data_IF_881991224338
#
_entry.id   IF_881991224338
#
_cell.length_a   1.000
_cell.length_b   1.000
_cell.length_c   1.000
_cell.angle_alpha   90.00
_cell.angle_beta   90.00
_cell.angle_gamma   90.00
#
_symmetry.space_group_name_H-M   'P 1'
#
loop_
_entity.id
_entity.type
_entity.pdbx_description
1 polymer ?
#
# COMPACT_ATOMS: atom_id res chain seq x y z
N UNK A 1 -9.87 -31.66 -8.81
CA UNK A 1 -8.92 -31.14 -9.83
C UNK A 1 -7.72 -30.64 -8.93
N UNK A 2 -6.21 -30.58 -9.97
CA UNK A 2 -5.43 -30.04 -9.61
C UNK A 2 -5.25 -28.54 -9.52
N UNK A 3 -4.75 -27.45 -9.15
CA UNK A 3 -5.16 -26.29 -9.03
C UNK A 3 -3.68 -25.56 -8.74
N UNK A 4 -3.25 -25.06 -9.87
CA UNK A 4 -1.76 -24.37 -9.53
C UNK A 4 -2.07 -22.67 -9.08
N UNK A 5 -1.36 -22.27 -8.49
CA UNK A 5 -1.73 -20.69 -7.81
C UNK A 5 0.46 -20.14 -8.20
N UNK A 6 0.07 -18.84 -8.83
CA UNK A 6 1.29 -18.28 -9.44
C UNK A 6 1.05 -16.91 -9.14
N UNK A 7 2.26 -16.39 -7.88
CA UNK A 7 1.85 -14.98 -8.00
C UNK A 7 3.25 -14.32 -8.94
N UNK A 8 2.98 -13.54 -10.11
CA UNK A 8 3.48 -13.47 -11.00
C UNK A 8 4.77 -12.27 -10.79
N UNK A 9 4.46 -10.93 -9.54
CA UNK A 9 5.59 -10.18 -9.39
C UNK A 9 5.92 -9.97 -8.07
N UNK A 10 4.93 -10.47 -7.38
CA UNK A 10 4.87 -10.30 -5.58
C UNK A 10 4.82 -11.27 -4.81
N UNK A 11 5.74 -11.05 -3.90
CA UNK A 11 6.15 -12.12 -2.64
C UNK A 11 4.50 -11.95 -1.45
N UNK A 12 4.38 -10.67 -1.26
CA UNK A 12 3.55 -10.64 -0.38
C UNK A 12 2.17 -11.02 -0.54
N UNK A 13 1.62 -11.60 0.69
CA UNK A 13 0.34 -12.27 0.87
C UNK A 13 -0.80 -11.53 0.04
N UNK A 14 -0.94 -12.59 -1.14
CA UNK A 14 -2.13 -12.01 -2.15
C UNK A 14 -2.96 -12.51 -1.74
N UNK A 15 -4.13 -11.75 -1.06
CA UNK A 15 -5.46 -12.29 -0.52
C UNK A 15 -6.63 -12.85 -1.58
N UNK A 16 -6.52 -12.29 -2.93
CA UNK A 16 -7.21 -13.05 -3.83
C UNK A 16 -6.96 -14.28 -4.06
N UNK A 17 -5.36 -15.09 -4.14
CA UNK A 17 -4.91 -16.11 -4.39
C UNK A 17 -5.31 -17.02 -3.07
N UNK A 18 -5.01 -16.55 -1.81
CA UNK A 18 -5.98 -17.05 -0.39
C UNK A 18 -6.94 -17.56 -0.38
N UNK A 19 -8.04 -16.81 -1.37
CA UNK A 19 -10.01 -17.03 -1.15
C UNK A 19 -9.62 -17.79 -2.32
N UNK A 20 -9.16 -17.75 -3.17
CA UNK A 20 -9.50 -19.28 -4.41
C UNK A 20 -8.56 -20.19 -3.67
N UNK A 21 -7.74 -20.35 -3.12
CA UNK A 21 -7.14 -21.43 -2.22
C UNK A 21 -8.23 -21.94 -1.31
N UNK A 22 -8.73 -21.19 -0.58
CA UNK A 22 -9.58 -21.48 0.45
C UNK A 22 -11.17 -22.24 -0.29
N UNK A 23 -11.73 -21.63 -1.15
CA UNK A 23 -12.39 -22.09 -1.81
C UNK A 23 -12.06 -23.36 -2.70
N UNK A 24 -11.37 -23.80 -3.39
CA UNK A 24 -10.61 -25.15 -3.95
C UNK A 24 -10.78 -26.04 -3.22
N UNK A 25 -10.15 -25.73 -1.96
CA UNK A 25 -9.59 -26.89 -1.42
C UNK A 25 -11.13 -27.31 -0.40
N UNK A 26 -11.79 -26.45 -0.33
CA UNK A 26 -13.15 -26.73 0.47
C UNK A 26 -14.28 -27.76 -0.50
N UNK A 27 -13.72 -27.23 -1.63
CA UNK A 27 -14.67 -28.43 -2.89
C UNK A 27 -13.85 -30.11 -2.95
N UNK A 28 -12.62 -29.96 -2.26
CA UNK A 28 -12.34 -31.27 -2.31
C UNK A 28 -10.99 -31.19 -3.11
N UNK A 29 -10.46 -29.88 -3.94
CA UNK A 29 -9.35 -30.12 -5.17
C UNK A 29 -8.20 -30.00 -4.25
N UNK A 30 -7.00 -30.23 -4.81
CA UNK A 30 -5.76 -30.09 -4.43
C UNK A 30 -4.89 -28.64 -5.00
N UNK A 31 -4.66 -28.21 -4.01
CA UNK A 31 -4.55 -26.93 -4.48
C UNK A 31 -2.80 -26.60 -4.08
N UNK A 32 -1.81 -26.03 -5.01
CA UNK A 32 -0.35 -25.60 -4.67
C UNK A 32 0.26 -24.94 -5.53
N UNK A 33 0.99 -24.51 -5.12
CA UNK A 33 2.30 -23.16 -5.61
C UNK A 33 2.47 -23.99 -6.89
N UNK A 34 2.26 -23.28 -8.07
CA UNK A 34 2.11 -23.62 -9.57
C UNK A 34 3.68 -24.10 -9.97
N UNK A 35 3.84 -25.31 -10.01
CA UNK A 35 5.65 -25.93 -10.68
C UNK A 35 5.22 -26.49 -12.04
N UNK A 36 6.48 -26.25 -12.94
CA UNK A 36 6.42 -26.28 -14.34
C UNK A 36 6.69 -28.05 -14.21
N UNK A 37 6.74 -28.70 -13.27
CA UNK A 37 7.39 -30.00 -13.33
C UNK A 37 5.83 -31.05 -13.19
N UNK A 38 4.60 -30.33 -13.28
CA UNK A 38 3.47 -30.66 -12.47
C UNK A 38 2.20 -30.27 -13.36
N UNK A 39 1.45 -31.61 -13.62
CA UNK A 39 0.44 -31.16 -14.59
C UNK A 39 -0.89 -30.42 -13.68
N UNK A 40 -1.61 -29.06 -13.97
CA UNK A 40 -2.79 -28.64 -13.67
C UNK A 40 -3.59 -28.66 -14.41
N UNK A 41 -5.33 -29.01 -13.78
CA UNK A 41 -6.23 -28.96 -14.62
C UNK A 41 -6.99 -27.58 -14.83
N UNK A 42 -6.42 -26.55 -14.19
CA UNK A 42 -5.96 -24.64 -14.01
C UNK A 42 -5.23 -24.29 -13.11
N UNK A 43 -4.63 -23.26 -14.47
CA UNK A 43 -3.64 -21.91 -13.23
C UNK A 43 -4.33 -20.75 -12.75
N UNK A 44 -4.26 -20.04 -11.69
CA UNK A 44 -4.85 -19.11 -11.42
C UNK A 44 -3.54 -18.07 -11.83
N UNK A 45 -3.27 -16.93 -12.42
CA UNK A 45 -2.12 -16.30 -12.41
C UNK A 45 -2.70 -14.67 -11.81
N UNK A 46 -1.82 -14.29 -10.41
CA UNK A 46 -2.34 -12.68 -10.14
C UNK A 46 -0.54 -12.37 -10.09
N UNK A 47 -1.07 -10.82 -10.70
CA UNK A 47 -0.38 -10.04 -11.10
C UNK A 47 -0.59 -8.47 -10.89
N UNK A 48 0.26 -7.70 -9.61
CA UNK A 48 -0.11 -6.63 -9.25
C UNK A 48 0.24 -5.39 -9.87
N UNK A 49 1.26 -5.23 -10.33
CA UNK A 49 1.95 -4.30 -11.27
C UNK A 49 1.98 -4.10 -12.60
N UNK A 50 1.70 -3.33 -13.37
CA UNK A 50 0.98 -3.13 -14.85
C UNK A 50 2.49 -2.99 -15.68
N UNK A 51 3.41 -2.76 -15.08
CA UNK A 51 4.72 -1.86 -15.50
C UNK A 51 6.22 -3.38 -15.18
N UNK A 52 5.19 -4.84 -14.86
CA UNK A 52 5.79 -5.83 -14.58
C UNK A 52 6.08 -7.09 -15.60
N UNK A 53 6.86 -7.65 -15.96
CA UNK A 53 6.41 -8.73 -17.30
C UNK A 53 5.78 -9.83 -17.01
N UNK A 54 4.98 -10.28 -17.79
CA UNK A 54 4.31 -11.46 -17.71
C UNK A 54 5.11 -12.79 -17.46
N UNK A 55 4.54 -13.62 -16.73
CA UNK A 55 5.15 -14.77 -17.13
C UNK A 55 5.24 -15.53 -18.34
N UNK A 56 6.09 -15.26 -18.81
CA UNK A 56 6.98 -15.73 -20.08
C UNK A 56 6.94 -17.22 -20.51
N UNK A 57 6.80 -17.89 -19.49
CA UNK A 57 6.99 -19.51 -19.99
C UNK A 57 5.37 -20.57 -20.19
N UNK A 58 5.58 -21.31 -21.02
CA UNK A 58 4.47 -22.27 -20.78
C UNK A 58 3.95 -22.51 -19.68
N UNK A 59 2.97 -22.46 -19.41
CA UNK A 59 2.11 -22.82 -18.52
C UNK A 59 1.65 -24.55 -19.11
N UNK A 60 2.34 -25.91 -18.21
CA UNK A 60 2.00 -26.96 -17.89
C UNK A 60 0.04 -26.95 -17.30
N UNK A 61 -0.62 -26.91 -17.87
CA UNK A 61 -2.39 -26.50 -17.37
C UNK A 61 -3.42 -26.68 -18.66
N UNK A 62 -4.77 -27.13 -18.21
CA UNK A 62 -5.61 -27.34 -19.33
C UNK A 62 -6.15 -25.51 -19.67
N UNK A 63 -6.34 -25.10 -18.59
CA UNK A 63 -6.94 -23.58 -18.09
C UNK A 63 -6.08 -22.91 -17.42
N UNK A 64 -6.04 -21.74 -17.90
CA UNK A 64 -5.24 -20.53 -17.25
C UNK A 64 -6.41 -19.05 -17.20
N UNK A 65 -6.27 -18.71 -15.66
CA UNK A 65 -6.99 -17.65 -15.23
C UNK A 65 -6.37 -16.46 -14.43
N UNK A 66 -5.83 -15.65 -15.52
CA UNK A 66 -5.22 -14.16 -15.29
C UNK A 66 -6.11 -13.23 -14.18
N UNK A 67 -5.51 -12.58 -13.39
CA UNK A 67 -6.44 -11.77 -12.25
C UNK A 67 -5.70 -10.45 -11.74
N UNK A 68 -6.09 -9.60 -11.28
CA UNK A 68 -5.02 -8.38 -10.36
C UNK A 68 -5.07 -7.45 -11.04
N UNK A 69 -4.44 -6.05 -10.51
CA UNK A 69 -4.68 -5.10 -11.07
C UNK A 69 -3.41 -4.84 -12.19
N UNK A 70 -2.25 -5.69 -12.22
CA UNK A 70 -1.36 -6.02 -13.23
C UNK A 70 -2.27 -6.63 -14.70
N UNK A 71 -2.89 -7.53 -14.60
CA UNK A 71 -3.62 -7.86 -16.10
C UNK A 71 -4.64 -7.29 -16.42
N UNK A 72 -5.79 -6.49 -15.49
CA UNK A 72 -6.90 -6.20 -16.08
C UNK A 72 -7.54 -5.51 -14.34
N UNK A 73 -7.63 -4.04 -14.91
CA UNK A 73 -7.77 -3.36 -13.34
C UNK A 73 -9.21 -3.46 -12.87
N UNK A 74 -10.24 -3.91 -13.60
CA UNK A 74 -11.77 -4.32 -13.57
C UNK A 74 -11.75 -5.83 -13.03
N UNK A 75 -10.93 -6.56 -13.39
CA UNK A 75 -11.31 -7.71 -12.63
C UNK A 75 -11.62 -8.24 -11.63
N UNK A 76 -12.50 -8.86 -10.95
CA UNK A 76 -13.38 -8.81 -9.40
C UNK A 76 -12.70 -10.44 -9.07
N UNK A 77 -12.96 -10.76 -8.35
CA UNK A 77 -13.30 -12.37 -7.73
C UNK A 77 -15.11 -12.27 -8.20
N UNK A 78 -14.92 -13.83 -8.04
CA UNK A 78 -16.73 -14.20 -8.22
C UNK A 78 -17.02 -14.06 -6.57
N UNK A 79 -18.20 -13.80 -6.29
CA UNK A 79 -18.87 -13.52 -4.82
C UNK A 79 -18.42 -14.64 -4.02
N UNK A 80 -18.71 -15.78 -4.58
CA UNK A 80 -18.66 -16.92 -3.58
C UNK A 80 -16.83 -17.76 -3.07
N UNK A 81 -16.27 -16.64 -4.13
CA UNK A 81 -14.59 -16.73 -4.15
C UNK A 81 -14.03 -15.62 -3.10
N UNK A 82 -15.32 -14.71 -3.58
CA UNK A 82 -14.71 -13.24 -2.85
C UNK A 82 -15.38 -13.25 -1.39
N UNK A 83 -16.01 -13.64 -0.95
CA UNK A 83 -16.23 -14.34 0.65
C UNK A 83 -15.77 -15.53 1.48
N UNK A 84 -14.93 -16.47 0.97
CA UNK A 84 -14.37 -16.90 1.36
C UNK A 84 -13.14 -16.91 2.11
N UNK A 85 -13.14 -17.29 3.50
CA UNK A 85 -12.12 -17.33 4.61
C UNK A 85 -10.57 -17.39 3.83
N UNK A 86 -9.56 -16.55 3.80
CA UNK A 86 -8.44 -16.63 3.03
C UNK A 86 -7.63 -17.55 3.76
N UNK A 87 -7.27 -18.78 2.86
CA UNK A 87 -6.05 -19.53 3.15
C UNK A 87 -4.55 -18.64 3.31
N UNK A 88 -4.69 -18.82 4.76
CA UNK A 88 -3.23 -18.55 5.53
C UNK A 88 -1.88 -19.49 5.25
N UNK A 89 -2.26 -20.69 5.36
CA UNK A 89 -1.15 -21.38 4.71
C UNK A 89 -0.43 -21.69 3.98
N UNK A 90 -0.82 -20.92 2.82
CA UNK A 90 -0.64 -20.65 1.36
C UNK A 90 0.92 -19.52 1.63
N UNK A 91 0.67 -18.71 2.23
CA UNK A 91 2.01 -18.32 2.74
C UNK A 91 2.57 -18.38 4.05
N UNK A 92 2.28 -19.41 4.69
CA UNK A 92 3.25 -19.55 5.67
C UNK A 92 2.57 -18.30 6.96
N UNK A 93 1.47 -17.58 7.12
CA UNK A 93 0.84 -16.42 8.26
C UNK A 93 1.07 -17.36 9.39
N UNK A 94 1.43 -16.84 10.43
CA UNK A 94 1.13 -16.73 11.97
C UNK A 94 -0.21 -17.31 12.25
N UNK A 95 -0.39 -17.56 13.03
CA UNK A 95 -1.85 -17.59 13.67
C UNK A 95 -2.85 -16.63 13.81
N UNK A 96 -1.76 -15.68 14.39
CA UNK A 96 -2.44 -14.76 15.02
C UNK A 96 -2.72 -13.54 13.82
N UNK A 97 -2.17 -13.53 12.92
CA UNK A 97 -2.59 -12.34 11.95
C UNK A 97 -3.17 -12.70 10.59
N UNK A 98 -4.17 -12.15 10.50
CA UNK A 98 -5.31 -11.54 9.53
C UNK A 98 -4.87 -11.00 8.78
N UNK A 99 -5.75 -10.76 7.16
CA UNK A 99 -5.78 -10.04 6.48
C UNK A 99 -7.00 -9.73 5.86
N UNK A 100 -7.43 -8.40 5.19
CA UNK A 100 -8.77 -7.98 4.97
C UNK A 100 -8.89 -6.85 4.61
N UNK A 101 -10.26 -5.95 4.23
CA UNK A 101 -10.62 -4.74 3.80
C UNK A 101 -12.06 -4.83 4.55
N UNK A 102 -12.34 -3.53 5.37
CA UNK A 102 -13.44 -3.31 6.02
C UNK A 102 -14.25 -2.34 5.06
N UNK A 103 -13.78 -1.24 4.45
CA UNK A 103 -14.31 -1.14 3.20
C UNK A 103 -13.36 -1.02 1.66
N UNK A 104 -14.04 -0.81 0.69
CA UNK A 104 -13.69 -0.85 -0.58
C UNK A 104 -13.90 0.52 -1.41
N UNK A 105 -12.83 1.01 -2.19
CA UNK A 105 -13.07 2.06 -2.44
C UNK A 105 -12.96 3.31 -2.10
N UNK A 106 -12.81 4.77 -2.62
CA UNK A 106 -12.27 5.56 -1.61
C UNK A 106 -13.29 6.82 -2.40
N UNK A 107 -13.69 8.06 -2.03
CA UNK A 107 -14.93 8.98 -2.61
C UNK A 107 -13.17 10.13 -3.17
N UNK A 108 -12.55 10.18 -2.93
CA UNK A 108 -11.11 11.03 -3.56
C UNK A 108 -10.91 10.65 -5.17
N UNK A 109 -10.51 11.41 -6.09
CA UNK A 109 -10.14 11.37 -7.30
C UNK A 109 -8.90 12.11 -7.53
N UNK A 110 -8.13 11.55 -6.57
CA UNK A 110 -6.59 11.45 -7.28
C UNK A 110 -6.04 11.43 -8.17
N UNK A 111 -5.30 12.25 -8.87
CA UNK A 111 -4.63 11.98 -10.42
C UNK A 111 -4.10 10.95 -10.53
N UNK A 112 -3.24 10.34 -9.77
CA UNK A 112 -2.49 9.20 -9.60
C UNK A 112 -2.57 8.10 -8.77
N UNK A 113 -3.96 8.13 -8.48
CA UNK A 113 -4.53 6.83 -7.65
C UNK A 113 -5.53 6.31 -9.08
N UNK A 114 -5.39 4.66 -8.56
CA UNK A 114 -6.00 3.75 -9.19
C UNK A 114 -7.34 3.19 -9.13
N UNK A 115 -7.52 3.88 -7.38
CA UNK A 115 -8.62 3.16 -6.32
C UNK A 115 -9.89 3.72 -7.50
N UNK A 116 -10.22 4.97 -7.39
CA UNK A 116 -11.61 5.38 -7.96
C UNK A 116 -11.83 4.97 -9.35
N UNK A 117 -11.02 4.34 -10.13
CA UNK A 117 -10.94 3.02 -11.64
C UNK A 117 -11.28 2.08 -11.13
N UNK A 118 -10.60 1.72 -10.35
CA UNK A 118 -10.53 0.18 -9.83
C UNK A 118 -11.90 -0.52 -8.76
N UNK A 119 -12.04 0.24 -8.03
CA UNK A 119 -13.17 0.10 -7.03
C UNK A 119 -14.39 1.44 -6.52
N UNK A 120 -14.46 2.11 -7.26
CA UNK A 120 -15.35 3.34 -7.52
C UNK A 120 -15.68 3.92 -6.00
N UNK A 121 -16.81 4.58 -5.71
CA UNK A 121 -16.69 5.33 -4.70
C UNK A 121 -16.70 4.30 -3.07
N UNK A 122 -16.34 4.47 -2.07
CA UNK A 122 -16.60 4.08 -0.66
C UNK A 122 -17.51 3.22 -0.43
N UNK A 123 -17.32 2.15 -0.43
CA UNK A 123 -18.89 0.95 0.10
C UNK A 123 -18.34 0.40 1.88
N UNK A 124 -19.08 0.16 2.46
CA UNK A 124 -18.68 -1.07 3.71
C UNK A 124 -18.64 -2.60 2.77
N UNK A 125 -17.49 -3.30 3.34
CA UNK A 125 -16.98 -4.37 2.68
C UNK A 125 -17.39 -5.80 3.72
N UNK A 126 -16.83 -5.73 5.13
CA UNK A 126 -16.47 -6.92 6.02
C UNK A 126 -16.28 -6.34 7.10
N UNK A 127 -16.97 -7.02 7.93
CA UNK A 127 -17.62 -6.81 9.42
C UNK A 127 -15.40 -7.13 9.78
N UNK A 128 -15.34 -6.67 10.99
CA UNK A 128 -14.52 -6.68 11.34
C UNK A 128 -14.24 -8.25 12.49
N UNK A 129 -14.95 -8.96 12.56
CA UNK A 129 -15.64 -9.83 13.43
C UNK A 129 -15.08 -10.80 12.32
N UNK A 130 -15.70 -10.86 10.64
CA UNK A 130 -15.39 -11.75 9.96
C UNK A 130 -13.85 -11.75 9.67
N UNK A 131 -13.50 -11.16 9.79
CA UNK A 131 -11.70 -10.84 9.55
C UNK A 131 -10.84 -11.58 10.76
N UNK A 132 -11.45 -11.24 12.02
CA UNK A 132 -10.69 -12.02 12.74
C UNK A 132 -10.86 -12.99 13.47
N UNK A 133 -11.31 -14.16 12.25
CA UNK A 133 -11.55 -15.33 13.02
C UNK A 133 -10.81 -16.17 13.63
N UNK A 134 -10.64 -17.43 14.08
CA UNK A 134 -10.41 -17.99 14.31
C UNK A 134 -8.91 -17.60 15.72
N UNK A 135 -9.11 -16.57 16.47
CA UNK A 135 -8.35 -15.99 17.32
C UNK A 135 -7.62 -15.82 16.63
N UNK A 136 -7.44 -14.97 15.42
CA UNK A 136 -6.71 -13.98 15.19
C UNK A 136 -6.35 -12.56 15.72
N UNK A 137 -5.59 -11.82 15.84
CA UNK A 137 -6.01 -10.69 16.79
C UNK A 137 -4.51 -9.67 16.24
N UNK A 138 -4.09 -9.86 15.70
CA UNK A 138 -3.36 -8.94 14.37
C UNK A 138 -3.41 -8.93 13.41
N UNK A 139 -4.00 -7.64 12.55
CA UNK A 139 -5.37 -7.66 11.56
C UNK A 139 -4.10 -6.87 10.97
N UNK A 140 -3.98 -6.74 9.25
CA UNK A 140 -3.64 -6.05 8.59
C UNK A 140 -4.71 -5.82 7.10
N UNK A 141 -5.26 -4.20 7.72
CA UNK A 141 -6.28 -3.51 7.32
C UNK A 141 -5.85 -3.04 5.44
N UNK A 142 -6.45 -3.67 4.37
CA UNK A 142 -5.93 -3.19 3.27
C UNK A 142 -6.64 -1.86 2.62
N UNK A 143 -7.71 -0.70 3.39
CA UNK A 143 -8.51 -0.31 3.01
C UNK A 143 -7.74 0.92 2.57
N UNK A 144 -8.81 1.13 1.70
CA UNK A 144 -7.98 2.50 0.49
C UNK A 144 -8.54 4.25 1.26
N UNK A 145 -9.61 4.11 2.34
CA UNK A 145 -9.97 5.46 3.05
C UNK A 145 -10.78 4.76 4.31
N UNK A 146 -10.36 4.31 5.22
CA UNK A 146 -11.61 3.77 5.98
C UNK A 146 -12.31 4.86 6.54
N UNK A 147 -11.22 6.01 6.84
CA UNK A 147 -12.10 7.21 7.60
C UNK A 147 -13.23 7.87 6.87
N UNK A 148 -13.16 7.77 5.93
CA UNK A 148 -14.49 8.36 4.76
C UNK A 148 -16.12 7.68 4.86
N UNK A 149 -15.95 7.11 5.78
CA UNK A 149 -17.54 5.75 5.73
C UNK A 149 -17.61 5.99 7.17
N UNK A 150 -18.85 6.43 7.77
CA UNK A 150 -19.35 5.99 9.43
C UNK A 150 -19.12 4.70 9.84
N UNK A 151 -19.62 3.83 8.29
CA UNK A 151 -19.26 1.87 8.73
C UNK A 151 -17.74 2.12 9.06
N UNK A 152 -17.13 2.65 8.27
CA UNK A 152 -15.09 2.30 8.95
C UNK A 152 -15.20 2.89 10.23
N UNK A 153 -15.99 4.19 10.21
CA UNK A 153 -15.89 4.87 11.94
C UNK A 153 -15.94 3.63 12.55
N UNK A 154 -17.29 3.02 12.75
CA UNK A 154 -17.73 2.05 13.86
C UNK A 154 -16.78 0.47 13.54
N UNK A 155 -16.73 0.37 12.56
CA UNK A 155 -15.19 -0.70 12.72
C UNK A 155 -14.20 -0.33 13.13
N UNK A 156 -13.68 0.45 13.46
CA UNK A 156 -12.45 0.99 13.93
C UNK A 156 -12.97 1.50 15.78
N UNK A 157 -13.95 1.35 16.06
CA UNK A 157 -14.47 1.48 17.09
C UNK A 157 -14.65 -0.16 17.89
N UNK A 158 -15.54 -1.11 16.90
CA UNK A 158 -15.14 -2.72 17.27
C UNK A 158 -13.39 -2.89 17.44
N UNK A 159 -13.10 -2.54 16.74
CA UNK A 159 -11.51 -2.89 17.10
C UNK A 159 -10.80 -2.63 18.37
N UNK A 160 -11.32 -1.76 18.77
CA UNK A 160 -10.80 -0.78 20.05
C UNK A 160 -11.45 -1.64 20.60
N UNK A 161 -12.43 -2.27 20.71
CA UNK A 161 -13.31 -2.55 22.08
C UNK A 161 -13.14 -4.06 22.37
N UNK A 162 -12.67 -4.83 20.99
CA UNK A 162 -12.16 -6.24 21.06
C UNK A 162 -10.47 -6.72 21.25
N UNK A 163 -10.20 -4.87 21.56
CA UNK A 163 -8.75 -4.98 22.05
C UNK A 163 -7.89 -5.78 20.83
N UNK A 164 -8.00 -5.65 19.24
CA UNK A 164 -7.57 -6.24 18.27
C UNK A 164 -6.53 -5.06 17.88
N UNK A 165 -5.22 -5.71 17.75
CA UNK A 165 -3.76 -5.06 16.81
C UNK A 165 -3.83 -4.60 15.72
N UNK A 166 -4.19 -3.77 15.22
CA UNK A 166 -4.22 -3.24 13.70
C UNK A 166 -2.78 -2.67 13.08
N UNK A 167 -2.90 -2.83 11.42
CA UNK A 167 -2.44 -1.75 10.69
C UNK A 167 -2.96 -1.64 9.56
N UNK A 168 -3.22 -0.46 9.59
CA UNK A 168 -3.98 0.20 8.04
C UNK A 168 -3.06 0.34 7.03
N UNK A 169 -2.37 -0.46 6.24
CA UNK A 169 -1.62 -0.52 5.54
C UNK A 169 -1.17 0.36 4.27
N UNK A 170 -2.21 0.48 3.99
CA UNK A 170 -2.79 1.99 2.37
C UNK A 170 -2.60 3.36 3.47
N UNK A 171 -3.02 3.57 4.65
CA UNK A 171 -2.23 5.11 5.03
C UNK A 171 -4.07 5.40 5.00
N UNK A 172 -4.03 6.73 5.77
CA UNK A 172 -4.93 7.10 6.76
C UNK A 172 -5.45 8.54 6.05
N UNK A 173 -6.16 8.95 5.55
CA UNK A 173 -6.72 10.81 5.34
C UNK A 173 -6.70 11.06 6.05
N UNK A 174 -5.41 12.31 6.23
CA UNK A 174 -5.00 13.28 7.39
C UNK A 174 -6.48 14.41 7.88
N UNK A 175 -6.81 14.38 6.44
CA UNK A 175 -7.78 15.32 6.24
C UNK A 175 -9.51 15.46 7.33
N UNK A 176 -9.69 13.95 7.39
CA UNK A 176 -11.00 13.56 7.74
C UNK A 176 -10.41 12.99 9.46
N UNK A 177 -9.28 13.36 10.01
CA UNK A 177 -9.43 13.88 11.73
C UNK A 177 -9.80 14.95 12.18
N UNK A 178 -10.78 14.53 12.37
CA UNK A 178 -11.69 15.39 13.79
C UNK A 178 -11.03 14.88 15.23
N UNK A 179 -11.45 15.79 15.79
CA UNK A 179 -10.87 15.37 17.52
C UNK A 179 -11.52 14.35 17.80
N UNK A 180 -12.84 13.71 17.54
CA UNK A 180 -13.79 12.10 17.87
C UNK A 180 -12.81 11.54 17.48
N UNK A 181 -12.15 11.48 16.30
CA UNK A 181 -11.51 10.51 15.62
C UNK A 181 -10.05 10.42 15.63
N UNK A 182 -9.36 11.64 16.09
CA UNK A 182 -8.26 11.46 16.98
C UNK A 182 -8.51 10.96 17.98
N UNK A 183 -8.90 11.00 18.96
CA UNK A 183 -9.23 10.23 20.63
C UNK A 183 -9.47 8.72 20.17
N UNK A 184 -10.66 8.68 19.13
CA UNK A 184 -10.57 7.22 18.75
C UNK A 184 -9.26 6.42 18.35
N UNK A 185 -8.14 7.14 17.54
CA UNK A 185 -7.25 6.41 16.66
C UNK A 185 -6.26 6.30 17.68
N UNK A 186 -6.06 7.34 18.98
CA UNK A 186 -4.90 6.92 19.92
C UNK A 186 -5.26 5.83 20.83
N UNK A 187 -6.22 5.34 21.16
CA UNK A 187 -7.13 4.06 21.54
C UNK A 187 -6.61 2.86 20.65
N UNK A 188 -6.41 3.12 19.69
CA UNK A 188 -5.95 1.63 18.65
C UNK A 188 -4.39 1.19 19.11
N UNK A 189 -4.72 -0.57 18.83
CA UNK A 189 -3.32 -0.74 19.83
C UNK A 189 -2.94 -1.01 18.26
N UNK A 190 -1.90 -0.31 17.24
CA UNK A 190 -1.19 -0.23 16.41
C UNK A 190 -0.35 -1.38 16.72
N UNK A 191 -0.01 -2.28 15.62
CA UNK A 191 1.03 -3.09 14.96
C UNK A 191 2.42 -2.72 14.65
N UNK A 192 2.16 -1.19 14.25
CA UNK A 192 3.59 -0.33 13.63
C UNK A 192 3.27 0.96 13.82
N UNK A 193 3.07 1.92 13.28
CA UNK A 193 2.79 3.23 13.01
C UNK A 193 1.50 3.86 12.37
N UNK A 194 1.16 5.01 12.78
CA UNK A 194 -0.60 5.32 12.18
C UNK A 194 0.43 5.91 10.60
N UNK A 195 -0.66 5.38 9.48
CA UNK A 195 0.05 5.93 8.37
C UNK A 195 -0.87 7.05 7.45
N UNK A 196 -0.69 7.64 7.13
CA UNK A 196 -0.79 9.17 6.55
C UNK A 196 -0.41 9.04 5.12
N UNK A 197 -1.55 9.39 4.05
CA UNK A 197 -1.06 9.72 2.47
C UNK A 197 -0.79 11.38 2.67
N UNK A 198 0.67 11.33 2.19
CA UNK A 198 1.22 13.14 2.05
C UNK A 198 1.93 13.29 0.74
N UNK A 199 0.71 13.71 -0.53
CA UNK A 199 1.43 13.08 -1.98
C UNK A 199 1.87 14.73 -2.12
N UNK A 200 1.41 15.72 -1.99
CA UNK A 200 1.57 16.79 -2.41
C UNK A 200 1.50 18.07 -1.17
N UNK A 201 2.51 19.09 -0.95
CA UNK A 201 2.88 20.09 0.00
C UNK A 201 1.98 20.51 0.55
N UNK A 202 0.79 21.25 -0.22
CA UNK A 202 -0.75 21.45 0.59
C UNK A 202 -0.98 20.11 1.95
N UNK A 203 -0.74 18.78 1.44
CA UNK A 203 -1.04 18.33 2.72
C UNK A 203 -0.73 17.75 3.98
N UNK A 204 0.60 18.58 4.03
CA UNK A 204 1.45 18.56 5.52
C UNK A 204 0.59 19.27 6.50
N UNK A 205 0.04 20.34 6.14
CA UNK A 205 -0.89 21.18 7.28
C UNK A 205 -1.55 20.18 7.85
N UNK A 206 -2.80 19.50 6.95
CA UNK A 206 -3.51 18.41 7.34
C UNK A 206 -2.73 17.36 8.27
N UNK A 207 -1.74 16.67 7.82
CA UNK A 207 -0.69 15.66 8.49
C UNK A 207 -0.56 16.21 9.63
N UNK A 208 0.35 17.25 9.81
CA UNK A 208 0.38 18.35 10.62
C UNK A 208 -0.79 18.62 11.91
N UNK A 209 -1.83 18.87 11.39
CA UNK A 209 -2.86 19.25 12.27
C UNK A 209 -3.20 17.55 12.81
N UNK A 210 -3.35 16.33 12.12
CA UNK A 210 -3.55 14.91 12.62
C UNK A 210 -2.74 14.53 13.74
N UNK A 211 -1.56 14.18 13.56
CA UNK A 211 -0.86 14.35 14.43
C UNK A 211 -1.05 14.79 15.30
N UNK A 212 -0.98 16.07 15.78
CA UNK A 212 -1.20 16.59 16.90
C UNK A 212 -2.06 16.33 17.35
N UNK A 213 -3.21 16.37 16.91
CA UNK A 213 -4.91 15.67 17.79
C UNK A 213 -4.55 14.42 18.17
N UNK A 214 -3.92 13.14 17.63
CA UNK A 214 -3.58 12.34 18.30
C UNK A 214 -2.87 12.01 19.30
N UNK A 215 -2.05 13.10 19.57
CA UNK A 215 -0.87 13.41 20.16
C UNK A 215 -1.47 14.11 21.33
N UNK A 216 -2.44 15.05 21.29
CA UNK A 216 -3.23 15.39 22.76
C UNK A 216 -3.85 14.51 22.98
N UNK A 217 -4.22 13.28 22.45
CA UNK A 217 -4.95 12.42 23.24
C UNK A 217 -4.13 10.49 23.83
N UNK A 218 -2.83 11.26 23.96
CA UNK A 218 -1.32 10.80 24.37
C UNK A 218 -1.00 9.40 23.70
N UNK A 219 -1.06 8.87 22.13
CA UNK A 219 -0.01 8.70 21.24
C UNK A 219 0.98 8.99 21.53
N UNK A 220 2.29 8.17 21.71
CA UNK A 220 3.67 8.21 21.59
C UNK A 220 4.44 7.44 20.74
N UNK A 221 3.70 6.59 20.02
CA UNK A 221 4.13 5.87 18.51
C UNK A 221 4.86 7.00 17.46
N UNK A 222 4.72 6.34 16.20
CA UNK A 222 5.87 6.47 14.91
C UNK A 222 4.39 6.83 14.09
N UNK A 223 5.01 7.94 13.25
CA UNK A 223 4.00 8.32 12.07
C UNK A 223 4.68 8.33 10.85
N UNK A 224 3.87 7.89 9.91
CA UNK A 224 4.89 7.30 8.54
C UNK A 224 3.88 7.82 7.61
N UNK A 225 4.24 8.39 6.91
CA UNK A 225 3.93 9.21 5.38
C UNK A 225 4.23 8.40 3.86
N UNK A 226 2.89 7.92 3.45
CA UNK A 226 3.52 7.90 2.01
C UNK A 226 3.39 9.51 1.55
N UNK A 227 4.50 9.27 0.51
CA UNK A 227 5.05 10.50 -0.17
C UNK A 227 5.28 10.21 -1.57
N UNK A 228 4.34 10.19 -2.52
CA UNK A 228 4.60 9.65 -4.11
C UNK A 228 5.32 11.25 -4.91
N UNK A 229 6.33 10.48 -5.77
CA UNK A 229 6.97 11.40 -6.06
C UNK A 229 6.79 11.59 -7.59
N UNK A 230 5.95 12.46 -7.90
CA UNK A 230 5.77 13.32 -9.59
C UNK A 230 7.28 14.15 -9.86
N UNK A 231 6.84 14.60 -11.14
CA UNK A 231 7.88 15.14 -11.52
C UNK A 231 8.77 16.24 -11.23
N UNK A 232 8.30 16.80 -10.21
CA UNK A 232 8.97 17.91 -9.36
C UNK A 232 9.68 17.51 -8.13
N UNK A 233 11.46 18.22 -8.63
CA UNK A 233 12.08 17.22 -7.48
C UNK A 233 12.16 18.24 -6.24
N UNK A 234 12.07 19.42 -6.79
CA UNK A 234 12.63 20.48 -5.26
C UNK A 234 10.87 20.62 -4.04
N UNK A 235 9.76 20.25 -4.72
CA UNK A 235 8.49 19.84 -4.29
C UNK A 235 8.50 18.69 -3.30
N UNK A 236 8.92 17.65 -3.96
CA UNK A 236 9.10 15.89 -3.32
C UNK A 236 10.25 16.10 -2.24
N UNK A 237 11.60 17.04 -2.50
CA UNK A 237 12.47 17.17 -2.18
C UNK A 237 11.84 17.58 -0.52
N UNK A 238 11.98 19.02 -0.50
CA UNK A 238 10.75 19.92 0.55
C UNK A 238 9.71 19.28 1.38
N UNK A 239 9.09 18.39 0.91
CA UNK A 239 8.01 17.90 1.28
C UNK A 239 8.37 16.55 2.49
N UNK A 240 9.41 15.80 1.61
CA UNK A 240 9.97 14.49 2.50
C UNK A 240 11.03 15.05 3.18
N UNK A 241 11.94 16.27 2.87
CA UNK A 241 13.14 16.86 4.30
C UNK A 241 12.02 17.53 4.75
N UNK A 242 11.15 18.17 5.19
CA UNK A 242 9.94 18.77 6.15
C UNK A 242 9.75 17.25 7.07
N UNK A 243 9.33 16.36 6.72
CA UNK A 243 9.25 15.24 8.21
C UNK A 243 10.61 14.91 8.67
N UNK A 244 11.64 14.99 7.58
CA UNK A 244 13.16 14.50 8.82
C UNK A 244 13.28 15.85 10.10
N UNK A 245 12.71 17.46 9.03
CA UNK A 245 12.92 18.10 10.21
C UNK A 245 12.03 17.87 11.38
N UNK A 246 11.00 17.33 11.42
CA UNK A 246 10.04 17.10 12.27
C UNK A 246 10.26 16.12 13.24
N UNK A 247 11.39 15.75 13.05
CA UNK A 247 11.87 14.44 14.05
C UNK A 247 11.74 13.14 14.21
N UNK A 248 12.41 12.53 14.99
CA UNK A 248 12.46 11.17 14.29
C UNK A 248 11.28 9.94 14.70
N UNK A 249 10.08 10.36 15.02
CA UNK A 249 9.06 10.05 15.37
C UNK A 249 8.14 10.15 13.40
N UNK A 250 8.37 10.78 13.05
CA UNK A 250 7.67 10.87 11.70
C UNK A 250 9.03 10.46 10.21
N UNK A 251 8.37 9.81 9.96
CA UNK A 251 9.26 8.34 9.03
C UNK A 251 8.45 8.55 7.36
N UNK A 252 8.85 9.35 6.73
CA UNK A 252 8.28 9.42 4.77
C UNK A 252 8.90 7.86 4.70
N UNK A 253 8.12 7.56 3.32
CA UNK A 253 8.19 6.65 2.81
C UNK A 253 7.77 6.88 1.35
N UNK A 254 8.86 7.18 0.44
CA UNK A 254 8.73 7.64 -1.31
C UNK A 254 8.52 6.79 -1.95
N UNK A 255 7.44 6.89 -3.06
CA UNK A 255 7.12 6.38 -4.06
C UNK A 255 7.00 6.99 -5.36
N UNK A 256 8.54 6.37 -6.24
CA UNK A 256 8.13 6.81 -7.54
C UNK A 256 6.94 6.73 -8.14
N UNK A 257 5.71 7.80 -8.99
CA UNK A 257 5.02 7.74 -9.59
C UNK A 257 5.23 6.66 -10.79
N UNK A 258 4.13 5.66 -10.98
CA UNK A 258 3.98 5.06 -12.03
C UNK A 258 2.48 4.90 -12.62
N UNK A 259 2.58 5.32 -14.11
CA UNK A 259 1.37 5.95 -15.06
C UNK A 259 1.08 4.37 -15.29
N UNK A 260 -0.06 3.86 -14.99
CA UNK A 260 -0.87 2.71 -15.01
C UNK A 260 -0.95 2.70 -16.63
N UNK A 261 -0.95 3.68 -17.43
CA UNK A 261 -1.39 3.00 -19.05
C UNK A 261 -0.32 3.50 -19.35
N UNK A 262 0.62 4.11 -18.91
CA UNK A 262 2.88 3.93 -19.43
C UNK A 262 3.34 2.97 -18.90
N UNK A 263 2.91 1.26 -19.05
CA UNK A 263 4.35 0.56 -18.13
C UNK A 263 5.18 0.88 -18.53
N UNK A 264 6.20 1.03 -19.74
CA UNK A 264 7.61 1.29 -19.70
C UNK A 264 8.21 2.60 -19.47
N UNK A 265 7.42 3.56 -18.65
CA UNK A 265 7.91 4.71 -17.93
C UNK A 265 9.32 4.54 -17.56
N UNK A 266 10.14 5.32 -17.61
CA UNK A 266 11.55 5.38 -17.20
C UNK A 266 10.95 5.97 -15.73
N UNK A 267 12.03 5.36 -14.64
CA UNK A 267 11.76 6.84 -13.10
C UNK A 267 12.58 7.40 -13.31
N UNK A 268 12.81 8.64 -13.12
CA UNK A 268 13.80 9.36 -13.21
C UNK A 268 14.77 9.35 -11.99
N UNK A 269 16.44 8.94 -11.92
CA UNK A 269 17.51 9.11 -11.19
C UNK A 269 17.25 9.76 -9.76
N UNK A 270 16.67 10.83 -9.53
CA UNK A 270 16.61 11.73 -8.58
C UNK A 270 15.51 11.42 -7.82
N UNK A 271 14.22 10.33 -8.35
CA UNK A 271 13.24 10.04 -7.76
C UNK A 271 13.41 8.42 -6.62
N UNK A 272 14.83 7.56 -7.50
CA UNK A 272 15.03 6.30 -6.91
C UNK A 272 15.63 6.33 -5.99
N UNK A 273 16.97 7.55 -6.41
CA UNK A 273 17.62 8.48 -5.25
C UNK A 273 17.59 8.54 -3.95
N UNK A 274 16.28 9.47 -3.75
CA UNK A 274 15.32 10.13 -2.94
C UNK A 274 14.38 8.68 -2.05
N UNK A 275 13.85 8.18 -2.82
CA UNK A 275 13.50 7.13 -2.10
C UNK A 275 14.03 6.32 -1.53
N UNK A 276 15.68 6.12 -1.75
CA UNK A 276 16.49 4.61 -1.61
C UNK A 276 17.19 5.49 -0.18
N UNK A 277 17.40 6.83 -0.20
CA UNK A 277 17.35 7.66 1.05
C UNK A 277 16.41 7.56 2.14
N UNK A 278 15.16 7.89 1.90
CA UNK A 278 14.60 8.43 2.90
C UNK A 278 13.26 6.54 3.28
N UNK A 279 13.51 5.68 2.95
CA UNK A 279 12.47 4.75 2.65
C UNK A 279 13.79 3.60 3.67
N UNK A 280 14.92 3.82 3.88
CA UNK A 280 15.85 3.31 4.56
C UNK A 280 15.97 3.87 6.03
N UNK A 281 14.57 3.92 7.12
CA UNK A 281 15.05 4.52 8.57
C UNK A 281 16.59 5.10 8.92
N UNK A 282 17.32 3.92 8.86
CA UNK A 282 18.24 4.17 9.73
C UNK A 282 19.54 5.37 8.78
N UNK A 283 19.46 5.26 7.38
CA UNK A 283 19.71 6.68 6.54
C UNK A 283 19.40 7.64 6.57
N UNK A 284 17.79 7.91 6.63
CA UNK A 284 16.95 8.87 6.55
C UNK A 284 16.89 9.41 8.11
N UNK A 285 17.75 8.89 9.25
CA UNK A 285 17.64 9.91 10.51
C UNK A 285 19.24 10.11 10.64
N UNK A 286 20.38 9.49 9.90
CA UNK A 286 21.17 9.60 10.45
C UNK A 286 22.07 10.36 9.26
N UNK A 287 21.83 10.97 8.06
CA UNK A 287 22.45 11.59 7.01
C UNK A 287 21.46 12.53 6.15
N UNK A 288 22.17 13.68 6.16
CA UNK A 288 20.84 14.57 4.97
C UNK A 288 21.34 14.13 4.09
N UNK A 289 20.03 14.49 2.96
CA UNK A 289 20.13 13.92 1.21
C UNK A 289 21.13 14.51 0.85
N UNK A 290 21.49 15.95 0.57
CA UNK A 290 22.75 16.15 0.09
C UNK A 290 23.73 15.55 0.05
N UNK A 291 23.83 14.72 1.73
CA UNK A 291 25.32 13.70 1.81
C UNK A 291 25.12 12.31 1.35
N UNK A 292 24.05 12.11 0.86
CA UNK A 292 23.99 10.47 0.88
C UNK A 292 24.60 10.29 -0.63
N UNK A 293 25.35 9.21 -0.99
CA UNK A 293 25.77 8.77 -1.74
C UNK A 293 24.88 7.18 -2.10
N UNK A 294 24.53 7.53 -3.29
CA UNK A 294 22.91 6.51 -3.83
C UNK A 294 24.31 5.28 -4.52
N UNK A 295 25.12 6.03 -5.26
CA UNK A 295 25.93 5.03 -5.99
C UNK A 295 27.44 5.78 -6.25
N UNK A 296 28.17 4.93 -6.91
CA UNK A 296 29.84 4.96 -6.53
C UNK A 296 30.00 6.14 -6.94
N UNK A 297 30.62 7.24 -7.25
CA UNK A 297 31.22 8.76 -7.86
C UNK A 297 29.97 9.69 -7.81
N UNK A 298 28.70 9.32 -7.22
CA UNK A 298 27.90 10.44 -7.34
C UNK A 298 27.73 10.77 -5.57
N UNK A 299 27.02 11.83 -5.57
CA UNK A 299 26.56 12.42 -4.22
C UNK A 299 25.07 13.53 -4.15
N UNK A 300 23.81 13.28 -3.88
CA UNK A 300 22.89 13.87 -4.02
C UNK A 300 23.05 15.25 -3.87
N UNK A 301 23.88 16.12 -3.34
CA UNK A 301 24.16 17.57 -3.59
C UNK A 301 24.26 18.29 -4.75
N UNK A 302 24.47 16.96 -5.56
CA UNK A 302 24.54 17.54 -6.82
C UNK A 302 23.46 17.71 -7.65
N UNK A 303 22.45 17.33 -7.26
CA UNK A 303 20.40 17.96 -7.24
C UNK A 303 20.23 19.44 -7.12
N UNK A 304 21.07 19.94 -6.70
CA UNK A 304 21.02 21.48 -6.35
C UNK A 304 21.53 22.20 -7.01
N UNK A 305 22.66 21.73 -7.56
CA UNK A 305 23.61 22.58 -8.15
C UNK A 305 23.01 23.49 -9.39
N UNK A 306 22.22 22.30 -10.13
CA UNK A 306 21.82 22.76 -11.34
C UNK A 306 20.33 24.15 -11.78
N UNK A 307 20.60 24.95 -10.22
CA UNK A 307 19.84 26.27 -10.42
C UNK A 307 20.59 27.26 -11.38
N UNK A 308 21.85 27.62 -11.76
CA UNK A 308 22.79 28.47 -12.04
C UNK A 308 22.79 28.22 -13.56
N UNK A 309 21.95 27.86 -14.50
CA UNK A 309 22.17 27.52 -16.00
C UNK A 309 20.86 27.55 -16.75
N UNK A 310 19.49 27.80 -16.25
CA UNK A 310 18.71 27.89 -17.07
C UNK A 310 17.80 29.08 -16.49
N UNK A 311 18.55 30.50 -17.11
CA UNK A 311 17.76 31.22 -17.23
C UNK A 311 18.05 31.94 -18.40
N UNK A 312 18.16 30.83 -19.97
CA UNK A 312 18.32 31.75 -21.24
C UNK A 312 17.35 31.06 -22.01
N UNK A 313 16.12 31.71 -22.21
CA UNK A 313 15.45 31.97 -23.34
C UNK A 313 14.82 30.46 -24.00
N UNK A 314 13.66 29.78 -23.92
CA UNK A 314 12.33 29.83 -24.91
C UNK A 314 11.42 30.38 -25.09
N UNK A 315 11.34 31.47 -25.81
CA UNK A 315 9.89 31.93 -26.01
C UNK A 315 9.02 30.66 -26.99
N UNK A 316 8.15 30.74 -26.12
CA UNK A 316 6.72 29.85 -27.08
C UNK A 316 6.76 31.09 -28.43
N UNK A 317 7.15 30.31 -29.65
CA UNK A 317 5.69 30.21 -30.66
C UNK A 317 5.06 29.71 -31.04
#
# INVERSE_FOLDING_TARGET
MNIGLLAVDSRYPNLALMKISSYHKAQGNRVEWYSPLSRYDKVYLAKVFTFTPDYAYFLNADEAERGGTGYDIGKVLPPEIDRAVPDYSLYGIDKRTAYGFLTRGCPNRCKWCVVPQKEGNINPYMDIEEIAVEGRNRIILMDNNVLASDYGLGQIEKIVRMGLRVDFNQGLDARLVTDETAKLLAQVKWLKHIRFGCDTQAQIAECERATALIDKYGYKGEYFFYCILLNDFEESFSRVNHWKQKGRRFLPYCQPYRDLHNPNQSIPQWQKDLAGWADKRWIFLSCEFKDFIPRKRFKCSTYFNHKTETNEGFELV
#
